data_IF_418908703628
#
_entry.id   IF_418908703628
#
_cell.length_a   1.000
_cell.length_b   1.000
_cell.length_c   1.000
_cell.angle_alpha   90.00
_cell.angle_beta   90.00
_cell.angle_gamma   90.00
#
_symmetry.space_group_name_H-M   'P 1'
#
loop_
_entity.id
_entity.type
_entity.pdbx_description
1 polymer ?
#
# COMPACT_ATOMS: atom_id res chain seq x y z
N UNK A 1 12.29 5.53 13.28
CA UNK A 1 11.18 5.36 13.43
C UNK A 1 10.27 6.19 12.86
N UNK A 2 10.38 7.50 12.11
CA UNK A 2 10.19 8.76 11.75
C UNK A 2 10.47 8.65 10.50
N UNK A 3 11.54 7.56 9.66
CA UNK A 3 12.38 7.61 8.52
C UNK A 3 11.81 7.10 7.44
N UNK A 4 10.49 6.42 7.42
CA UNK A 4 9.65 5.95 6.43
C UNK A 4 8.50 6.81 5.76
N UNK A 5 8.30 7.85 6.86
CA UNK A 5 7.36 8.85 6.10
C UNK A 5 7.90 9.88 5.50
N UNK A 6 9.07 10.37 5.94
CA UNK A 6 10.34 10.99 5.41
C UNK A 6 11.03 10.94 3.99
N UNK A 7 10.57 9.19 3.35
CA UNK A 7 10.81 8.94 2.24
C UNK A 7 10.15 8.17 1.28
N UNK A 8 8.79 8.27 2.14
CA UNK A 8 7.94 7.65 0.86
C UNK A 8 6.90 9.12 1.27
N UNK A 9 6.23 10.48 -0.08
CA UNK A 9 5.53 11.31 -0.25
C UNK A 9 4.46 10.50 -0.32
N UNK A 10 4.07 9.34 -0.57
CA UNK A 10 2.56 8.82 -0.56
C UNK A 10 1.87 9.04 0.69
N UNK A 11 2.97 8.19 1.90
CA UNK A 11 2.41 8.35 2.97
C UNK A 11 2.32 9.47 3.61
N UNK A 12 0.78 10.24 3.67
CA UNK A 12 0.26 10.96 3.88
C UNK A 12 0.41 11.60 5.86
N UNK A 13 -0.11 10.22 6.46
CA UNK A 13 0.16 10.11 7.51
C UNK A 13 0.10 8.52 8.45
N UNK A 14 1.17 8.98 9.27
CA UNK A 14 1.40 7.85 10.77
C UNK A 14 0.04 8.09 11.60
N UNK A 15 -0.56 7.40 12.81
CA UNK A 15 -1.66 7.11 13.65
C UNK A 15 -1.25 6.32 14.67
N UNK A 16 -1.56 6.29 15.38
CA UNK A 16 -2.00 5.24 16.16
C UNK A 16 -1.21 5.05 17.94
N UNK A 17 -1.52 3.68 18.58
CA UNK A 17 -0.80 4.03 20.02
C UNK A 17 -0.47 2.40 20.02
N UNK A 18 0.37 2.26 20.86
CA UNK A 18 0.68 0.75 21.22
C UNK A 18 1.44 -0.24 19.71
N UNK A 19 -0.17 -1.48 19.57
CA UNK A 19 -0.07 -2.43 18.84
C UNK A 19 -0.93 -2.27 17.59
N UNK A 20 -1.25 -1.01 17.78
CA UNK A 20 -2.42 -0.59 16.57
C UNK A 20 -1.71 0.80 15.49
N UNK A 21 -1.90 0.53 14.43
CA UNK A 21 -1.10 1.79 14.04
C UNK A 21 -2.04 1.76 12.80
N UNK A 22 -2.00 2.81 12.64
CA UNK A 22 -2.84 3.41 10.98
C UNK A 22 -1.85 4.32 10.36
N UNK A 23 -1.34 3.66 8.58
CA UNK A 23 -1.46 4.14 7.91
C UNK A 23 -1.95 5.23 6.78
N UNK A 24 -2.25 6.17 6.71
CA UNK A 24 -2.79 7.09 6.09
C UNK A 24 -2.41 7.42 4.48
N UNK A 25 -2.63 6.88 3.33
CA UNK A 25 -2.18 7.07 1.65
C UNK A 25 -2.69 8.44 1.12
N UNK A 26 -2.10 8.95 0.34
CA UNK A 26 -2.47 10.36 -0.61
C UNK A 26 -1.56 10.42 -1.30
N UNK A 27 -1.62 10.79 -2.84
CA UNK A 27 -1.32 10.94 -3.40
C UNK A 27 -1.29 12.47 -4.37
N UNK A 28 -0.50 13.11 -3.59
CA UNK A 28 -0.42 14.25 -3.83
C UNK A 28 0.48 14.21 -5.42
N UNK A 29 0.11 14.22 -6.55
CA UNK A 29 0.84 14.66 -8.04
C UNK A 29 0.84 15.99 -8.12
N UNK A 30 1.89 16.31 -7.76
CA UNK A 30 2.37 17.95 -8.19
C UNK A 30 2.57 18.00 -9.46
N UNK A 31 1.57 17.88 -10.72
CA UNK A 31 2.17 17.72 -12.26
C UNK A 31 0.70 18.48 -13.21
N UNK A 32 0.88 19.08 -13.82
CA UNK A 32 0.33 19.81 -14.36
C UNK A 32 0.25 18.92 -15.86
N UNK A 33 -0.85 17.95 -15.72
CA UNK A 33 -1.20 17.00 -17.26
C UNK A 33 -2.33 16.75 -17.24
N UNK A 34 -3.50 17.22 -18.25
CA UNK A 34 -4.46 17.22 -18.70
C UNK A 34 -5.87 16.84 -17.87
N UNK A 35 -6.46 18.14 -17.40
CA UNK A 35 -7.61 18.08 -16.28
C UNK A 35 -8.85 17.44 -16.36
N UNK A 36 -9.50 16.54 -17.69
CA UNK A 36 -10.39 15.73 -17.61
C UNK A 36 -10.04 14.25 -17.06
N UNK A 37 -8.97 13.51 -17.58
CA UNK A 37 -8.39 12.21 -17.25
C UNK A 37 -7.93 12.01 -15.69
N UNK A 38 -7.00 13.15 -15.22
CA UNK A 38 -6.40 13.81 -14.00
C UNK A 38 -7.62 13.26 -12.69
N UNK A 39 -8.82 13.81 -13.55
CA UNK A 39 -10.21 14.08 -12.04
C UNK A 39 -11.15 12.44 -11.82
N UNK A 40 -10.43 11.78 -12.84
CA UNK A 40 -10.92 10.24 -12.46
C UNK A 40 -9.79 9.25 -11.85
N UNK A 41 -8.62 9.62 -12.43
CA UNK A 41 -7.51 8.86 -12.21
C UNK A 41 -6.77 9.52 -10.67
N UNK A 42 -7.25 10.61 -10.53
CA UNK A 42 -6.76 11.05 -9.07
C UNK A 42 -8.02 11.10 -8.09
N UNK A 43 -9.52 11.08 -8.29
CA UNK A 43 -10.49 9.66 -7.48
C UNK A 43 -9.99 8.36 -6.99
N UNK A 44 -9.73 7.74 -8.40
CA UNK A 44 -9.27 6.30 -8.05
C UNK A 44 -8.07 6.21 -7.12
N UNK A 45 -6.95 7.37 -7.42
CA UNK A 45 -6.25 7.21 -6.27
C UNK A 45 -6.51 7.65 -4.80
N UNK A 46 -7.31 8.15 -4.74
CA UNK A 46 -7.80 8.94 -3.38
C UNK A 46 -8.96 7.63 -2.95
N UNK A 47 -9.51 7.32 -3.51
CA UNK A 47 -10.30 5.95 -3.20
C UNK A 47 -9.60 4.26 -3.46
N UNK A 48 -8.54 4.00 -4.00
CA UNK A 48 -8.21 2.80 -4.02
C UNK A 48 -6.91 2.57 -3.78
N UNK A 49 -5.50 3.67 -3.29
CA UNK A 49 -4.49 3.92 -3.23
C UNK A 49 -3.75 2.39 -1.76
N UNK A 50 -4.55 3.12 -0.58
CA UNK A 50 -4.03 1.56 0.61
C UNK A 50 -4.59 0.13 0.12
N UNK A 51 -5.87 0.11 -0.74
CA UNK A 51 -6.19 -1.51 -1.09
C UNK A 51 -5.40 -2.19 -1.73
N UNK A 52 -4.79 -1.24 -2.35
CA UNK A 52 -3.62 -1.72 -3.43
C UNK A 52 -2.52 -1.63 -3.17
N UNK A 53 -1.91 -1.36 -2.21
CA UNK A 53 -0.85 -1.64 -0.66
C UNK A 53 -0.45 -2.81 -0.22
N UNK A 54 -1.95 -2.82 0.31
CA UNK A 54 -2.47 -3.97 1.19
C UNK A 54 -2.36 -5.45 0.21
N UNK A 55 -2.86 -5.27 -1.10
CA UNK A 55 -3.11 -6.35 -1.99
C UNK A 55 -1.05 -6.79 -2.34
N UNK A 56 -0.41 -5.70 -2.34
CA UNK A 56 1.04 -5.68 -3.22
C UNK A 56 1.89 -6.66 -1.00
N UNK A 57 0.99 -6.25 -0.25
CA UNK A 57 2.16 -6.65 0.96
C UNK A 57 1.52 -8.11 0.83
N UNK A 58 0.48 -8.89 0.67
CA UNK A 58 -0.41 -9.82 0.70
C UNK A 58 0.50 -10.76 -0.25
N UNK A 59 0.38 -10.15 -2.10
CA UNK A 59 1.14 -11.10 -2.60
C UNK A 59 2.72 -10.97 -2.91
N UNK A 60 3.59 -9.62 -2.31
CA UNK A 60 4.60 -10.10 -2.35
C UNK A 60 5.56 -10.86 -1.54
N UNK A 61 4.86 -10.39 -0.45
CA UNK A 61 5.39 -10.66 1.13
C UNK A 61 4.30 -11.62 2.33
N UNK A 62 3.36 -12.24 1.67
CA UNK A 62 2.42 -12.86 2.35
C UNK A 62 2.28 -12.08 3.76
N UNK A 63 2.01 -10.47 3.76
CA UNK A 63 1.69 -9.99 5.10
C UNK A 63 0.32 -9.88 4.75
N UNK A 64 -0.83 -9.88 5.49
CA UNK A 64 -2.31 -9.66 5.76
C UNK A 64 -2.37 -8.32 6.59
N UNK A 65 -3.17 -7.62 5.56
CA UNK A 65 -3.47 -6.30 6.33
C UNK A 65 -4.83 -5.54 6.12
N UNK A 66 -5.07 -4.83 6.71
CA UNK A 66 -6.89 -4.91 6.37
C UNK A 66 -6.69 -3.43 6.64
N UNK A 67 -7.34 -2.62 5.37
CA UNK A 67 -7.81 -1.44 4.89
C UNK A 67 -9.01 -1.06 5.84
N UNK A 68 -9.51 0.46 6.17
CA UNK A 68 -11.02 0.70 6.99
C UNK A 68 -11.86 0.64 5.86
N UNK A 69 -12.95 0.49 6.35
CA UNK A 69 -14.33 0.31 5.14
C UNK A 69 -14.74 1.87 5.09
N UNK A 70 -14.01 3.00 5.94
CA UNK A 70 -14.81 4.22 5.86
C UNK A 70 -13.49 5.14 5.07
N UNK A 71 -12.28 4.23 5.07
CA UNK A 71 -11.42 5.68 4.24
C UNK A 71 -10.86 4.01 3.95
N UNK A 72 -10.49 3.68 2.46
CA UNK A 72 -9.78 2.60 1.90
C UNK A 72 -8.48 2.99 1.65
N UNK A 73 -8.29 4.28 2.52
CA UNK A 73 -6.74 4.61 1.96
C UNK A 73 -6.11 4.37 3.31
N UNK A 74 -6.74 4.28 4.48
CA UNK A 74 -6.08 3.84 5.44
C UNK A 74 -5.90 2.70 5.67
N UNK A 75 -4.30 2.01 5.91
CA UNK A 75 -4.50 0.48 6.42
C UNK A 75 -4.28 0.27 7.99
N UNK A 76 -4.50 -0.55 8.26
CA UNK A 76 -4.87 -1.04 9.94
C UNK A 76 -3.37 -2.05 10.08
N UNK A 77 -2.37 -1.89 10.36
CA UNK A 77 -1.21 -2.52 11.28
C UNK A 77 -1.96 -2.83 13.04
N UNK A 78 -2.29 -4.24 12.63
CA UNK A 78 -3.00 -5.01 14.06
C UNK A 78 -2.10 -6.36 14.31
N UNK A 79 -0.86 -5.94 14.87
CA UNK A 79 0.23 -7.71 15.01
C UNK A 79 -0.54 -8.11 15.81
N UNK A 80 -0.38 -9.61 16.27
CA UNK A 80 -0.90 -10.34 17.82
C UNK A 80 0.13 -9.33 18.90
N UNK A 81 -0.28 -10.07 19.73
CA UNK A 81 0.40 -9.31 21.53
C UNK A 81 1.75 -9.97 21.45
N UNK A 82 1.69 -10.86 20.89
CA UNK A 82 2.80 -11.97 20.75
C UNK A 82 3.76 -11.38 19.30
N UNK A 83 3.91 -10.57 18.78
CA UNK A 83 4.68 -10.06 17.37
C UNK A 83 6.14 -9.98 17.96
N UNK A 84 7.25 -10.47 17.13
CA UNK A 84 8.44 -9.62 17.88
C UNK A 84 9.30 -8.70 16.76
N UNK A 85 10.31 -8.15 17.14
CA UNK A 85 10.48 -6.60 16.88
C UNK A 85 11.26 -7.44 15.25
N UNK A 86 11.61 -8.39 14.96
CA UNK A 86 12.20 -9.23 13.52
C UNK A 86 10.78 -8.97 12.57
N UNK A 87 9.80 -9.81 13.01
CA UNK A 87 8.51 -9.58 12.36
C UNK A 87 8.06 -8.38 12.04
N UNK A 88 8.10 -7.21 12.96
CA UNK A 88 7.60 -5.36 12.45
C UNK A 88 8.90 -4.82 11.66
N UNK A 89 10.02 -5.21 11.79
CA UNK A 89 11.11 -4.75 10.92
C UNK A 89 11.01 -5.68 9.27
N UNK A 90 10.61 -6.74 9.23
CA UNK A 90 10.57 -7.44 8.27
C UNK A 90 9.03 -6.33 7.38
N UNK A 91 7.77 -6.35 8.40
CA UNK A 91 6.54 -5.59 7.86
C UNK A 91 7.45 -4.10 7.15
N UNK A 92 7.96 -3.36 7.85
CA UNK A 92 8.77 -2.22 7.90
C UNK A 92 9.30 -2.02 6.37
N UNK A 93 10.40 -2.79 6.32
CA UNK A 93 11.25 -3.07 5.06
C UNK A 93 10.18 -3.79 4.07
N UNK A 94 9.36 -4.42 4.06
CA UNK A 94 8.41 -5.18 2.82
C UNK A 94 7.23 -3.58 2.34
N UNK A 95 7.33 -3.05 3.18
CA UNK A 95 6.56 -1.72 2.95
C UNK A 95 7.44 -0.47 2.38
N UNK A 96 8.70 -0.36 3.05
CA UNK A 96 9.76 0.07 2.08
C UNK A 96 10.00 -0.07 0.73
N UNK A 97 9.96 -1.42 0.70
CA UNK A 97 10.02 -2.01 -0.31
C UNK A 97 8.75 -1.61 -1.56
N UNK A 98 8.00 -1.79 -1.08
CA UNK A 98 6.72 -1.68 -2.10
C UNK A 98 6.47 -0.05 -2.40
N UNK A 99 6.75 1.06 -1.74
CA UNK A 99 6.26 2.12 -1.60
C UNK A 99 7.88 2.56 -2.21
N UNK A 100 9.11 2.26 -2.06
CA UNK A 100 10.54 2.11 -2.97
C UNK A 100 10.25 1.79 -4.87
N UNK A 101 9.61 0.75 -5.09
CA UNK A 101 9.69 0.34 -6.37
C UNK A 101 8.08 1.07 -6.85
N UNK A 102 7.23 1.17 -6.59
CA UNK A 102 6.10 1.40 -7.19
C UNK A 102 5.63 2.80 -6.85
N UNK A 103 6.15 3.65 -7.31
CA UNK A 103 5.98 4.94 -7.29
C UNK A 103 4.33 5.48 -7.85
N UNK A 104 3.98 5.75 -6.68
CA UNK A 104 2.33 5.94 -7.14
C UNK A 104 1.44 5.12 -7.60
N UNK A 105 -0.19 5.39 -7.82
CA UNK A 105 -0.94 4.54 -7.91
C UNK A 105 -1.06 3.41 -8.79
N UNK A 106 -0.47 4.30 -10.29
CA UNK A 106 0.11 3.17 -11.78
C UNK A 106 0.78 2.43 -11.55
N UNK A 107 1.95 2.50 -10.70
CA UNK A 107 2.81 1.59 -10.30
C UNK A 107 2.33 0.50 -9.36
N UNK A 108 1.45 0.90 -8.65
CA UNK A 108 0.67 -0.07 -7.79
C UNK A 108 0.06 -0.87 -8.29
N UNK A 109 -1.36 -0.46 -9.26
CA UNK A 109 -1.85 -0.67 -10.27
C UNK A 109 -1.34 -1.74 -11.39
N UNK A 110 -0.41 -1.66 -12.00
CA UNK A 110 0.52 -2.09 -12.81
C UNK A 110 0.76 -3.57 -12.22
N UNK A 111 1.38 -3.31 -11.02
CA UNK A 111 1.78 -4.60 -10.01
C UNK A 111 0.73 -5.88 -9.94
N UNK A 112 -0.43 -4.85 -9.54
CA UNK A 112 -1.37 -6.07 -9.08
C UNK A 112 -2.09 -6.76 -10.27
N UNK A 113 -2.00 -6.16 -11.54
CA UNK A 113 -2.46 -6.83 -12.35
C UNK A 113 -1.57 -7.83 -13.07
N UNK A 114 -0.24 -7.75 -12.55
CA UNK A 114 1.02 -8.58 -13.07
C UNK A 114 0.68 -9.94 -12.08
N UNK A 115 0.24 -9.26 -10.87
CA UNK A 115 0.41 -11.23 -9.80
C UNK A 115 -1.15 -11.57 -10.49
N UNK A 116 -2.34 -10.50 -11.21
CA UNK A 116 -3.18 -11.58 -11.21
C UNK A 116 -3.23 -12.51 -12.99
N UNK A 117 -1.85 -11.72 -13.54
CA UNK A 117 -2.13 -12.46 -14.75
C UNK A 117 -1.13 -13.65 -14.24
N UNK A 118 -0.06 -13.82 -13.19
CA UNK A 118 0.83 -14.65 -12.77
C UNK A 118 0.32 -15.98 -12.32
N UNK A 119 -0.79 -15.51 -11.39
CA UNK A 119 -1.66 -16.24 -10.36
C UNK A 119 -2.83 -17.55 -11.34
N UNK A 120 -3.20 -16.60 -12.54
CA UNK A 120 -4.70 -17.33 -13.79
C UNK A 120 -3.01 -18.29 -14.45
N UNK A 121 -1.71 -17.64 -15.08
CA UNK A 121 -0.43 -18.67 -15.34
C UNK A 121 -0.55 -20.05 -14.87
N UNK A 122 0.13 -19.64 -13.34
CA UNK A 122 -0.04 -20.54 -12.35
C UNK A 122 -1.14 -21.77 -12.50
N UNK A 123 -2.56 -21.56 -12.34
CA UNK A 123 -3.59 -22.25 -12.23
C UNK A 123 -4.23 -22.62 -13.03
N UNK A 124 -3.68 -23.09 -14.70
CA UNK A 124 -3.88 -23.65 -15.40
C UNK A 124 -3.42 -24.69 -16.02
N UNK A 125 -2.25 -25.31 -14.74
CA UNK A 125 -1.46 -26.62 -15.07
C UNK A 125 -1.70 -27.43 -13.84
N UNK A 126 -2.88 -27.52 -13.77
CA UNK A 126 -3.44 -28.75 -12.45
C UNK A 126 -4.15 -29.38 -12.93
#
# INVERSE_FOLDING_TARGET
RSELKAKHPLLKDLRGCGQMVGLEFDEKQKGVAGKLSFGVLQRLSDEFLGSLVAGELLNEYGVITAYTLNNPNVIRLEPPLAVTREQLDFVLDALDGILSRRKGFLGLAAGSVRTVIRSKVRGTGS
#
